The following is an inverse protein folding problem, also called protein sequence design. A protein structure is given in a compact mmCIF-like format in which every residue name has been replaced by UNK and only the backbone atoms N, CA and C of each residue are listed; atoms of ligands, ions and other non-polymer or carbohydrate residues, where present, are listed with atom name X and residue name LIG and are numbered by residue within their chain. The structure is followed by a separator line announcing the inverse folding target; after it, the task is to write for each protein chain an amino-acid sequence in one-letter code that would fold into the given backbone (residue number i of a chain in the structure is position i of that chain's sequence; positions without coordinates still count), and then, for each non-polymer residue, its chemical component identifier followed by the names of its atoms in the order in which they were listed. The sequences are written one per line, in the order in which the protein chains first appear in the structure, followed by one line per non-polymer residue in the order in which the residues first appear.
data_IF_945109290512
#
_entry.id   IF_945109290512
#
_cell.length_a   1.000
_cell.length_b   1.000
_cell.length_c   1.000
_cell.angle_alpha   90.00
_cell.angle_beta   90.00
_cell.angle_gamma   90.00
#
_symmetry.space_group_name_H-M   'P 1'
#
loop_
_entity.id
_entity.type
_entity.pdbx_description
1 polymer ?
#
# COMPACT_ATOMS: atom_id res chain seq x y z
N UNK A 1 10.29 -0.75 -0.66
CA UNK A 1 8.90 -1.10 -0.52
C UNK A 1 8.65 -0.81 0.91
N UNK A 2 7.87 0.17 1.50
CA UNK A 2 7.77 0.35 2.99
C UNK A 2 6.34 0.12 3.44
N UNK A 3 5.82 0.40 4.14
CA UNK A 3 4.56 0.35 4.87
C UNK A 3 3.43 1.15 3.92
N UNK A 4 3.93 2.31 3.93
CA UNK A 4 3.68 4.07 3.06
C UNK A 4 2.88 3.04 1.22
N UNK A 5 4.11 2.12 1.23
CA UNK A 5 3.71 1.53 -0.48
C UNK A 5 2.84 0.86 -0.15
N UNK A 6 3.19 0.52 0.71
CA UNK A 6 1.36 -0.97 1.26
C UNK A 6 0.07 -0.51 1.28
N UNK A 7 -0.10 0.71 2.07
CA UNK A 7 -0.97 1.43 1.69
C UNK A 7 -1.50 2.26 0.62
N UNK A 8 -0.55 2.55 0.08
CA UNK A 8 -1.02 3.30 -1.27
C UNK A 8 -1.61 2.00 -2.72
N UNK A 9 -0.74 1.21 -2.50
CA UNK A 9 -1.56 0.18 -3.32
C UNK A 9 -2.74 -0.61 -2.74
N UNK A 10 -2.84 -0.49 -1.26
CA UNK A 10 -4.52 -0.79 -1.42
C UNK A 10 -5.49 0.31 -1.49
N UNK A 11 -5.00 1.47 -0.96
CA UNK A 11 -6.01 2.58 -1.62
C UNK A 11 -6.37 2.62 -3.19
N UNK A 12 -5.28 2.24 -4.10
CA UNK A 12 -4.89 2.22 -5.66
C UNK A 12 -6.29 0.96 -6.00
N UNK A 13 -6.16 0.13 -5.01
CA UNK A 13 -6.86 -1.43 -5.60
C UNK A 13 -8.44 -1.05 -5.37
N UNK A 14 -8.49 -0.84 -3.92
CA UNK A 14 -9.81 -0.26 -3.35
C UNK A 14 -10.74 0.41 -4.36
N UNK A 15 -9.93 1.49 -4.66
CA UNK A 15 -10.71 2.42 -5.81
C UNK A 15 -10.46 2.42 -6.77
N UNK A 16 -9.40 2.38 -7.59
CA UNK A 16 -9.17 2.03 -9.11
C UNK A 16 -9.10 3.47 -9.49
N UNK A 17 -9.04 4.44 -8.75
CA UNK A 17 -9.00 5.91 -9.55
C UNK A 17 -8.40 6.54 -8.72
N UNK A 18 -6.91 7.38 -9.82
CA UNK A 18 -6.12 8.00 -8.76
C UNK A 18 -6.42 9.10 -8.13
N UNK A 19 -7.58 9.75 -8.06
CA UNK A 19 -8.00 11.04 -7.93
C UNK A 19 -8.59 10.40 -6.10
N UNK A 20 -9.54 9.61 -6.30
CA UNK A 20 -10.11 8.83 -5.08
C UNK A 20 -9.01 8.47 -4.43
N UNK A 21 -8.15 7.49 -4.24
CA UNK A 21 -6.83 6.98 -3.96
C UNK A 21 -6.25 8.23 -3.40
N UNK A 22 -5.82 9.17 -3.83
CA UNK A 22 -5.20 10.28 -3.39
C UNK A 22 -5.70 10.85 -2.35
N UNK A 23 -7.37 10.83 -2.61
CA UNK A 23 -8.12 11.51 -1.26
C UNK A 23 -8.03 10.67 -0.29
N UNK A 24 -7.97 9.20 0.23
CA UNK A 24 -7.89 8.20 0.76
C UNK A 24 -6.71 8.36 1.89
N UNK A 25 -5.33 8.74 0.86
CA UNK A 25 -4.33 8.89 1.40
C UNK A 25 -4.03 10.01 2.01
N UNK A 26 -5.22 11.32 1.71
CA UNK A 26 -4.05 12.64 2.08
C UNK A 26 -2.91 13.49 1.06
N UNK A 27 -3.15 12.69 -0.06
CA UNK A 27 -2.12 13.75 -0.91
C UNK A 27 -2.80 14.40 -1.87
N UNK A 28 -2.17 14.87 -2.80
CA UNK A 28 -2.50 15.41 -4.01
C UNK A 28 -2.30 14.38 -5.61
N UNK A 29 -3.23 14.31 -6.29
CA UNK A 29 -2.76 13.47 -7.13
C UNK A 29 -1.39 13.71 -8.12
N UNK A 30 -1.16 14.76 -8.11
CA UNK A 30 0.92 14.69 -8.57
C UNK A 30 1.44 14.24 -7.66
N UNK A 31 1.89 14.00 -6.06
CA UNK A 31 2.11 13.51 -5.18
C UNK A 31 1.96 11.87 -5.52
N UNK A 32 0.99 11.53 -5.79
CA UNK A 32 0.41 10.36 -5.31
C UNK A 32 1.22 9.63 -7.00
N UNK A 33 1.26 10.19 -7.86
CA UNK A 33 1.76 9.95 -8.72
C UNK A 33 2.86 9.77 -9.04
N UNK A 34 3.53 10.68 -8.77
CA UNK A 34 5.46 10.79 -8.20
C UNK A 34 5.86 9.33 -7.51
N UNK A 35 4.85 8.93 -6.55
CA UNK A 35 5.18 8.22 -5.34
C UNK A 35 5.07 6.47 -6.11
N UNK A 36 3.99 6.46 -6.96
CA UNK A 36 3.75 5.41 -7.91
C UNK A 36 4.86 5.48 -9.04
N UNK A 37 5.36 6.08 -9.57
CA UNK A 37 6.70 6.29 -10.68
C UNK A 37 8.13 5.94 -9.76
N UNK A 38 8.18 6.18 -8.89
CA UNK A 38 9.44 6.10 -7.40
C UNK A 38 9.33 4.48 -7.55
N UNK A 39 7.96 3.75 -6.97
CA UNK A 39 8.10 2.48 -6.65
C UNK A 39 7.85 1.74 -7.94
N UNK A 40 7.38 2.38 -9.20
CA UNK A 40 7.69 1.51 -10.24
C UNK A 40 9.36 1.43 -10.92
N UNK A 41 10.16 2.56 -10.61
CA UNK A 41 11.60 2.61 -10.63
C UNK A 41 12.29 1.53 -9.56
N UNK A 42 11.68 2.05 -8.30
CA UNK A 42 12.98 0.64 -7.75
C UNK A 42 12.60 -0.74 -7.65
N UNK A 43 11.05 -1.27 -8.09
CA UNK A 43 10.80 -2.56 -8.99
C UNK A 43 11.53 -3.01 -10.18
N UNK A 44 11.52 -2.14 -10.81
CA UNK A 44 11.78 -2.00 -12.44
C UNK A 44 10.87 -2.58 -13.15
N UNK A 45 9.31 -2.32 -12.60
CA UNK A 45 8.03 -2.83 -13.96
C UNK A 45 7.12 -1.85 -13.34
N UNK A 46 6.21 -1.68 -14.31
CA UNK A 46 5.01 -0.73 -14.46
C UNK A 46 3.98 -1.64 -13.43
N UNK A 47 3.43 -1.27 -12.84
CA UNK A 47 2.15 -1.39 -12.11
C UNK A 47 1.02 -1.19 -12.54
N UNK A 48 0.74 -0.18 -12.79
CA UNK A 48 -0.74 0.52 -12.90
C UNK A 48 -0.70 1.10 -14.37
N UNK A 49 -2.17 1.04 -15.05
CA UNK A 49 -1.53 1.70 -16.51
C UNK A 49 -2.97 2.78 -16.50
N UNK A 50 -3.38 3.67 -16.98
CA UNK A 50 -4.14 4.75 -16.87
C UNK A 50 -4.80 4.61 -17.66
N UNK A 51 -6.19 4.32 -17.80
CA UNK A 51 -7.34 4.62 -18.66
C UNK A 51 -8.29 5.60 -18.50
N UNK A 52 -9.28 6.08 -19.51
CA UNK A 52 -10.69 6.81 -18.85
C UNK A 52 -11.17 6.44 -18.01
N UNK A 53 -11.55 5.36 -17.57
CA UNK A 53 -12.38 4.42 -16.75
C UNK A 53 -11.45 4.40 -15.31
N UNK A 54 -9.72 5.21 -14.95
CA UNK A 54 -9.57 4.67 -13.90
C UNK A 54 -8.30 4.00 -14.37
N UNK A 55 -7.70 3.13 -13.26
CA UNK A 55 -6.64 2.59 -13.33
C UNK A 55 -6.47 1.07 -13.91
N UNK A 56 -6.05 0.20 -14.17
CA UNK A 56 -6.01 -0.87 -14.23
C UNK A 56 -4.74 -1.23 -13.69
N UNK A 57 -4.04 -2.58 -12.85
CA UNK A 57 -2.78 -3.43 -12.77
C UNK A 57 -2.89 -4.07 -13.72
N UNK A 58 -1.15 -4.07 -13.74
CA UNK A 58 -0.65 -4.99 -15.21
C UNK A 58 -0.45 -5.79 -14.31
N UNK A 59 0.16 -6.92 -14.85
CA UNK A 59 0.35 -8.87 -14.34
C UNK A 59 1.39 -8.29 -13.57
N UNK A 60 2.40 -7.71 -13.38
CA UNK A 60 3.67 -7.43 -12.40
C UNK A 60 2.78 -6.64 -10.98
N UNK A 61 1.94 -5.41 -11.59
CA UNK A 61 1.85 -4.80 -10.39
C UNK A 61 0.84 -6.09 -9.71
N UNK A 62 -0.38 -7.10 -10.09
CA UNK A 62 -0.80 -7.58 -9.06
C UNK A 62 -0.35 -8.85 -8.71
N UNK A 63 1.33 -8.62 -8.65
CA UNK A 63 1.77 -9.81 -7.97
C UNK A 63 2.73 -8.70 -7.33
N UNK A 64 2.82 -7.50 -6.93
CA UNK A 64 3.04 -6.80 -6.19
C UNK A 64 2.13 -6.10 -5.42
N UNK A 65 1.19 -5.93 -5.79
CA UNK A 65 0.10 -6.12 -5.03
C UNK A 65 -0.64 -6.85 -4.00
N UNK A 66 -0.35 -8.59 -4.36
CA UNK A 66 -0.91 -10.23 -3.72
C UNK A 66 0.78 -9.72 -2.46
N UNK A 67 1.84 -9.66 -2.88
CA UNK A 67 2.50 -9.09 -1.65
C UNK A 67 2.89 -8.31 -0.64
N UNK A 68 2.06 -7.20 -1.24
CA UNK A 68 2.13 -6.04 -0.49
C UNK A 68 1.10 -6.32 0.55
N UNK A 69 -0.16 -7.24 0.18
CA UNK A 69 -0.99 -7.31 0.93
C UNK A 69 -0.68 -8.31 2.08
N UNK A 70 -0.05 -9.60 1.72
CA UNK A 70 0.41 -10.47 2.78
C UNK A 70 1.55 -9.67 3.87
N UNK A 71 2.49 -8.58 3.17
CA UNK A 71 3.56 -8.30 4.13
C UNK A 71 2.54 -7.45 4.87
N UNK A 72 1.48 -6.46 4.35
CA UNK A 72 0.76 -5.87 5.30
C UNK A 72 0.07 -6.69 6.83
N UNK A 73 -0.43 -7.66 6.21
CA UNK A 73 -1.21 -8.68 7.11
C UNK A 73 0.01 -9.18 8.54
N UNK A 74 1.14 -9.42 7.60
CA UNK A 74 2.23 -10.06 8.57
C UNK A 74 2.57 -8.88 9.22
N UNK A 75 2.48 -7.70 9.28
CA UNK A 75 3.15 -6.24 10.22
C UNK A 75 1.89 -6.34 10.96
N UNK A 76 0.40 -6.20 10.50
CA UNK A 76 -0.79 -6.05 11.83
C UNK A 76 -0.23 -7.09 12.82
N UNK A 77 0.37 -8.26 12.14
CA UNK A 77 0.34 -9.55 13.22
C UNK A 77 1.34 -9.77 14.24
N UNK A 78 1.98 -8.93 14.02
CA UNK A 78 3.06 -8.76 14.85
C UNK A 78 3.42 -7.77 15.66
N UNK A 79 2.21 -6.05 15.04
CA UNK A 79 2.31 -5.41 16.19
C UNK A 79 1.19 -5.82 17.04
N UNK A 80 -0.19 -6.60 16.86
CA UNK A 80 -0.53 -7.37 18.14
C UNK A 80 0.08 -7.83 18.62
N UNK A 81 0.77 -8.97 18.28
CA UNK A 81 1.93 -9.90 19.65
C UNK A 81 2.67 -8.60 20.21
N UNK A 82 3.24 -7.66 19.33
CA UNK A 82 4.03 -6.84 20.40
C UNK A 82 3.04 -5.86 21.13
N UNK A 83 1.91 -5.97 21.00
CA UNK A 83 1.46 -5.02 22.16
C UNK A 83 0.79 -6.11 23.01
N UNK A 84 -0.01 -7.42 22.86
CA UNK A 84 -0.06 -8.13 23.86
C UNK A 84 1.11 -8.42 24.65
N UNK A 85 2.22 -8.42 24.36
CA UNK A 85 3.37 -8.44 25.09
C UNK A 85 3.59 -7.56 26.33
N UNK A 86 3.64 -6.29 25.25
CA UNK A 86 3.39 -4.65 26.45
C UNK A 86 2.53 -5.05 27.14
N UNK A 87 0.85 -4.97 27.04
CA UNK A 87 -0.19 -5.33 27.88
C UNK A 87 0.16 -6.67 28.90
N UNK A 88 1.08 -7.68 28.50
CA UNK A 88 1.30 -8.66 29.56
C UNK A 88 2.49 -7.60 30.89
N UNK A 89 3.29 -6.79 30.37
CA UNK A 89 4.55 -6.23 30.96
C UNK A 89 3.86 -5.28 31.96
N UNK A 90 2.88 -4.55 31.33
CA UNK A 90 1.76 -3.26 32.00
C UNK A 90 1.38 -3.97 33.55
N UNK A 91 0.59 -5.17 32.63
CA UNK A 91 -0.46 -5.79 33.88
C UNK A 91 0.33 -6.66 35.30
N UNK A 92 1.30 -7.04 34.85
CA UNK A 92 1.96 -7.17 35.88
C UNK A 92 2.87 -6.15 37.37
N UNK A 93 2.81 -5.18 36.90
CA UNK A 93 2.87 -3.96 37.70
C UNK A 93 1.65 -3.49 38.43
#
# INVERSE_FOLDING_TARGET
MDEKDYELLHALDETRNITHAADKLYMTQSALSKRIKALEQELGVEIVLRSRQGIRFTPAGEQVLLHSAAAAREMEKMRRQLASIQGEACGTD
#
